data_IF_129835542707
#
_entry.id   IF_129835542707
#
_cell.length_a   1.000
_cell.length_b   1.000
_cell.length_c   1.000
_cell.angle_alpha   90.00
_cell.angle_beta   90.00
_cell.angle_gamma   90.00
#
_symmetry.space_group_name_H-M   'P 1'
#
loop_
_entity.id
_entity.type
_entity.pdbx_description
1 polymer ?
#
# COMPACT_ATOMS: atom_id res chain seq x y z
N UNK A 1 -32.35 -24.78 -32.83
CA UNK A 1 -30.96 -24.26 -33.37
C UNK A 1 -30.52 -23.07 -33.41
N UNK A 2 -29.51 -22.39 -31.86
CA UNK A 2 -29.05 -22.46 -30.97
C UNK A 2 -28.52 -21.44 -29.99
N UNK A 3 -28.56 -21.83 -28.93
CA UNK A 3 -28.24 -20.57 -27.81
C UNK A 3 -26.37 -20.49 -28.03
N UNK A 4 -26.02 -19.47 -28.21
CA UNK A 4 -24.74 -19.11 -28.30
C UNK A 4 -24.87 -18.74 -26.35
N UNK A 5 -24.04 -19.45 -25.72
CA UNK A 5 -23.82 -18.62 -24.16
C UNK A 5 -22.53 -18.21 -24.64
N UNK A 6 -22.32 -16.90 -23.88
CA UNK A 6 -20.80 -16.02 -24.14
C UNK A 6 -20.36 -15.86 -22.72
N UNK A 7 -19.90 -17.11 -22.27
CA UNK A 7 -18.75 -17.36 -21.25
C UNK A 7 -17.57 -16.38 -21.42
N UNK A 8 -17.07 -15.38 -21.43
CA UNK A 8 -16.04 -14.08 -21.31
C UNK A 8 -16.65 -13.56 -20.20
N UNK A 9 -16.56 -13.62 -19.34
CA UNK A 9 -16.41 -12.60 -18.05
C UNK A 9 -15.07 -11.47 -18.83
N UNK A 10 -15.11 -10.32 -18.38
CA UNK A 10 -14.76 -9.18 -18.97
C UNK A 10 -13.23 -8.63 -18.12
N UNK A 11 -12.39 -9.43 -17.86
CA UNK A 11 -11.38 -9.28 -17.09
C UNK A 11 -10.24 -8.47 -17.91
N UNK A 12 -9.45 -7.85 -17.36
CA UNK A 12 -8.45 -6.90 -18.49
C UNK A 12 -7.02 -8.02 -18.09
N UNK A 13 -6.23 -8.13 -19.29
CA UNK A 13 -5.30 -8.60 -19.10
C UNK A 13 -4.14 -8.20 -17.85
N UNK A 14 -4.57 -6.44 -17.80
CA UNK A 14 -4.10 -6.27 -16.33
C UNK A 14 -4.10 -6.74 -14.97
N UNK A 15 -5.64 -7.12 -14.85
CA UNK A 15 -6.18 -7.51 -13.83
C UNK A 15 -5.79 -9.09 -13.96
N UNK A 16 -5.50 -9.85 -14.86
CA UNK A 16 -5.14 -11.30 -14.45
C UNK A 16 -3.86 -11.52 -14.10
N UNK A 17 -3.08 -10.02 -14.59
CA UNK A 17 -1.37 -10.01 -14.19
C UNK A 17 -1.44 -9.82 -12.54
N UNK A 18 -2.34 -9.12 -12.00
CA UNK A 18 -2.47 -8.61 -10.85
C UNK A 18 -3.17 -10.11 -9.79
N UNK A 19 -3.78 -10.71 -10.47
CA UNK A 19 -4.64 -11.93 -9.71
C UNK A 19 -2.91 -12.52 -9.13
N UNK A 20 -2.61 -12.96 -10.84
CA UNK A 20 -1.29 -13.83 -10.54
C UNK A 20 -0.22 -13.69 -9.85
N UNK A 21 0.06 -12.16 -9.35
CA UNK A 21 1.06 -11.53 -8.54
C UNK A 21 0.70 -11.59 -6.77
N UNK A 22 -0.88 -11.51 -6.76
CA UNK A 22 -1.31 -11.84 -5.33
C UNK A 22 -1.71 -12.58 -4.93
N UNK A 23 -1.27 -13.94 -6.12
CA UNK A 23 -1.42 -15.57 -5.65
C UNK A 23 0.02 -15.77 -5.47
N UNK A 24 1.05 -15.60 -6.24
CA UNK A 24 2.90 -15.84 -5.63
C UNK A 24 3.04 -14.85 -4.33
N UNK A 25 2.23 -14.20 -4.26
CA UNK A 25 2.67 -13.02 -2.77
C UNK A 25 2.32 -14.12 -1.91
N UNK A 26 0.60 -14.52 -1.85
CA UNK A 26 -0.04 -15.05 -1.03
C UNK A 26 1.26 -16.81 -0.49
N UNK A 27 1.30 -17.20 -1.62
CA UNK A 27 1.92 -18.95 -1.77
C UNK A 27 3.45 -18.96 -1.31
N UNK A 28 4.24 -16.90 -1.49
CA UNK A 28 5.68 -16.98 -1.01
C UNK A 28 5.69 -17.28 -0.02
N UNK A 29 5.04 -17.42 1.37
CA UNK A 29 4.81 -17.96 2.70
C UNK A 29 2.99 -18.16 3.25
N UNK A 30 3.44 -18.99 3.39
CA UNK A 30 1.52 -20.17 3.40
C UNK A 30 1.57 -20.31 4.90
N UNK A 31 2.46 -20.62 5.84
CA UNK A 31 2.38 -20.14 7.03
C UNK A 31 1.80 -18.71 7.76
N UNK A 32 2.47 -17.87 6.98
CA UNK A 32 2.84 -16.30 7.58
C UNK A 32 0.93 -15.48 7.28
N UNK A 33 -0.21 -15.23 7.66
CA UNK A 33 -1.30 -14.82 7.20
C UNK A 33 -1.20 -13.05 7.74
N UNK A 34 -0.13 -12.69 8.03
CA UNK A 34 -0.43 -11.38 8.08
C UNK A 34 1.38 -10.57 7.66
N UNK A 35 1.27 -9.85 7.13
CA UNK A 35 2.47 -9.34 6.04
C UNK A 35 2.32 -8.18 5.76
N UNK A 36 3.96 -7.25 6.21
CA UNK A 36 4.08 -6.11 5.65
C UNK A 36 4.69 -6.29 4.42
N UNK A 37 4.58 -5.51 3.10
CA UNK A 37 5.43 -5.65 2.29
C UNK A 37 5.46 -4.24 1.46
N UNK A 38 6.19 -3.80 1.21
CA UNK A 38 6.90 -3.08 0.79
C UNK A 38 7.37 -3.28 -0.81
N UNK A 39 6.91 -1.78 -1.18
CA UNK A 39 7.25 -1.70 -2.71
C UNK A 39 8.03 -0.43 -3.50
N UNK A 40 9.41 -1.11 -4.00
CA UNK A 40 10.14 0.25 -4.19
C UNK A 40 10.33 0.01 -6.00
N UNK A 41 10.67 0.96 -6.84
CA UNK A 41 11.15 0.63 -7.95
C UNK A 41 12.77 1.37 -7.86
N UNK A 42 13.79 0.97 -9.42
CA UNK A 42 14.78 1.48 -9.61
C UNK A 42 14.94 2.54 -10.04
N UNK A 43 13.83 3.34 -10.47
CA UNK A 43 13.56 4.55 -11.18
C UNK A 43 11.97 5.34 -10.96
N UNK A 44 12.18 7.14 -11.29
CA UNK A 44 10.77 7.48 -10.97
C UNK A 44 10.11 6.70 -11.79
N UNK A 45 9.07 7.29 -11.97
CA UNK A 45 7.72 6.95 -13.03
C UNK A 45 7.58 5.48 -13.76
N UNK A 46 7.91 4.40 -13.17
CA UNK A 46 8.00 3.01 -13.27
C UNK A 46 6.45 2.24 -12.95
N UNK A 47 5.40 3.28 -12.79
CA UNK A 47 3.77 2.86 -12.64
C UNK A 47 3.74 2.31 -11.23
N UNK A 48 4.93 2.11 -10.58
CA UNK A 48 5.09 1.34 -9.46
C UNK A 48 3.39 1.74 -8.39
N UNK A 49 3.29 2.94 -8.00
CA UNK A 49 2.17 3.19 -6.61
C UNK A 49 0.69 2.90 -7.77
N UNK A 50 0.88 2.80 -9.05
CA UNK A 50 -0.41 2.34 -9.91
C UNK A 50 -0.17 0.55 -9.35
N UNK A 51 0.83 -0.08 -9.64
CA UNK A 51 0.85 -1.54 -9.54
C UNK A 51 0.22 -1.90 -7.96
N UNK A 52 0.45 -1.42 -6.95
CA UNK A 52 0.60 -1.30 -5.80
C UNK A 52 -0.44 -1.16 -5.23
N UNK A 53 -1.18 -0.34 -5.54
CA UNK A 53 -2.60 0.05 -5.16
C UNK A 53 -3.36 -1.09 -6.14
N UNK A 54 -3.39 -1.15 -7.38
CA UNK A 54 -4.35 -2.53 -7.61
C UNK A 54 -4.02 -4.03 -7.41
N UNK A 55 -3.09 -4.42 -6.65
CA UNK A 55 -2.60 -5.30 -5.38
C UNK A 55 -3.43 -5.48 -4.68
N UNK A 56 -3.31 -4.10 -3.87
CA UNK A 56 -3.82 -3.81 -2.63
C UNK A 56 -5.15 -3.88 -2.54
N UNK A 57 -6.10 -3.56 -3.54
CA UNK A 57 -7.00 -3.73 -3.94
C UNK A 57 -7.69 -5.23 -4.35
N UNK A 58 -6.99 -5.95 -5.29
CA UNK A 58 -7.12 -7.23 -5.43
C UNK A 58 -7.10 -8.38 -4.24
N UNK A 59 -6.00 -7.90 -3.08
CA UNK A 59 -6.21 -8.48 -1.83
C UNK A 59 -7.42 -8.26 -1.00
N UNK A 60 -7.74 -7.15 -0.87
CA UNK A 60 -9.12 -6.86 -0.12
C UNK A 60 -10.29 -7.16 -0.80
N UNK A 61 -10.31 -7.50 -2.22
CA UNK A 61 -11.56 -7.82 -2.89
C UNK A 61 -11.82 -9.65 -2.80
N UNK A 62 -10.54 -10.05 -2.15
CA UNK A 62 -10.35 -11.36 -1.52
C UNK A 62 -10.71 -11.69 -0.33
N UNK A 63 -11.49 -10.68 0.29
CA UNK A 63 -11.91 -10.60 1.68
C UNK A 63 -10.22 -10.47 2.70
N UNK A 64 -9.82 -9.84 2.68
CA UNK A 64 -8.40 -9.76 3.52
C UNK A 64 -8.43 -8.46 4.32
N UNK A 65 -8.64 -8.09 5.49
CA UNK A 65 -7.95 -6.93 5.38
C UNK A 65 -7.10 -6.34 5.22
N UNK A 66 -6.63 -5.18 4.51
CA UNK A 66 -5.72 -4.51 3.99
C UNK A 66 -5.48 -3.10 4.16
N UNK A 67 -4.06 -2.65 4.46
CA UNK A 67 -3.84 -0.97 4.64
C UNK A 67 -2.82 -0.76 3.73
N UNK A 68 -2.72 0.03 2.65
CA UNK A 68 -1.83 0.69 1.88
C UNK A 68 -1.77 2.35 2.58
N UNK A 69 -0.08 2.53 2.57
CA UNK A 69 0.40 3.30 3.43
C UNK A 69 1.55 4.11 1.87
N UNK A 70 1.39 5.68 1.87
CA UNK A 70 2.22 6.23 1.32
C UNK A 70 3.42 6.92 1.86
N UNK A 71 4.51 6.08 1.80
CA UNK A 71 5.88 5.95 2.59
C UNK A 71 7.15 6.64 1.72
N UNK A 72 6.14 7.18 0.44
CA UNK A 72 6.99 8.68 -0.47
C UNK A 72 6.99 9.37 0.12
N UNK A 73 7.63 9.91 1.27
CA UNK A 73 7.09 11.48 1.68
C UNK A 73 7.87 12.45 0.71
N UNK A 74 8.37 12.27 -0.28
CA UNK A 74 9.37 13.13 -0.90
C UNK A 74 8.77 13.86 -2.47
N UNK A 75 8.08 12.37 -3.39
CA UNK A 75 6.72 12.74 -4.25
C UNK A 75 5.60 11.67 -4.22
N UNK A 76 4.96 11.91 -2.49
CA UNK A 76 3.70 11.35 -2.85
C UNK A 76 2.93 10.95 -3.67
N UNK A 77 2.01 10.20 -3.81
CA UNK A 77 1.45 9.65 -5.30
C UNK A 77 0.08 8.69 -5.07
N UNK A 78 -0.13 7.99 -3.71
CA UNK A 78 -0.93 7.11 -3.55
C UNK A 78 -2.11 7.99 -3.76
N UNK A 79 -2.60 9.25 -2.61
CA UNK A 79 -4.00 10.01 -2.97
C UNK A 79 -4.14 10.39 -3.98
N UNK A 80 -3.65 10.22 -5.14
CA UNK A 80 -3.77 10.67 -6.74
C UNK A 80 -4.25 9.18 -7.26
N UNK A 81 -3.80 7.80 -7.17
CA UNK A 81 -4.09 6.81 -7.45
C UNK A 81 -5.57 6.17 -7.08
N UNK A 82 -5.44 6.41 -5.53
CA UNK A 82 -7.07 5.99 -4.95
C UNK A 82 -8.18 6.87 -5.09
N UNK A 83 -7.97 8.29 -5.69
CA UNK A 83 -8.98 9.72 -5.81
C UNK A 83 -9.28 9.97 -4.03
N UNK A 84 -8.31 10.22 -3.66
CA UNK A 84 -8.45 10.85 -2.19
C UNK A 84 -7.69 12.17 -1.94
N UNK A 85 -8.78 13.12 -2.08
CA UNK A 85 -8.34 14.32 -1.77
C UNK A 85 -7.95 14.92 -0.61
N UNK A 86 -7.37 14.94 0.28
CA UNK A 86 -6.65 15.48 1.47
C UNK A 86 -5.55 15.30 1.86
N UNK A 87 -4.85 15.98 2.67
CA UNK A 87 -2.77 16.41 3.09
C UNK A 87 -3.36 15.65 4.67
N UNK A 88 -4.13 14.90 5.35
CA UNK A 88 -3.72 14.19 6.19
C UNK A 88 -3.40 12.81 6.38
N UNK A 89 -2.64 12.88 6.80
CA UNK A 89 -1.94 10.88 6.80
C UNK A 89 -0.41 10.83 7.79
N UNK A 90 0.44 10.29 6.91
CA UNK A 90 1.37 9.56 8.28
C UNK A 90 2.03 11.02 9.06
N UNK A 91 2.06 11.58 8.68
CA UNK A 91 3.15 12.84 9.22
C UNK A 91 2.53 13.49 10.23
N UNK A 92 1.30 13.63 9.74
CA UNK A 92 0.11 13.93 11.20
C UNK A 92 0.17 13.49 11.75
N UNK A 93 0.04 11.77 11.66
CA UNK A 93 -0.30 10.99 12.59
C UNK A 93 1.33 11.00 13.57
N UNK A 94 2.49 10.82 12.97
CA UNK A 94 3.47 10.53 14.04
C UNK A 94 3.45 11.71 14.69
N UNK A 95 3.38 13.50 14.26
CA UNK A 95 3.31 14.70 15.23
C UNK A 95 2.09 14.54 15.86
N UNK A 96 1.57 13.61 16.40
CA UNK A 96 0.65 13.64 17.22
C UNK A 96 -0.76 14.52 16.81
N UNK A 97 -0.66 14.99 15.83
CA UNK A 97 -1.87 16.06 14.98
C UNK A 97 -3.20 15.55 15.02
N UNK A 98 -2.97 14.30 14.30
CA UNK A 98 -4.57 13.69 14.29
C UNK A 98 -4.18 12.14 14.41
N UNK A 99 -5.13 11.70 15.14
CA UNK A 99 -5.04 10.26 15.10
C UNK A 99 -5.24 9.16 14.28
N UNK A 100 -4.24 8.43 14.39
CA UNK A 100 -4.70 7.30 13.33
C UNK A 100 -5.93 7.08 12.74
N UNK A 101 -6.76 6.78 13.67
CA UNK A 101 -8.16 6.20 13.26
C UNK A 101 -9.13 7.19 12.54
N UNK A 102 -8.60 8.52 12.48
CA UNK A 102 -9.06 9.33 11.84
C UNK A 102 -8.09 9.71 10.17
N UNK A 103 -7.37 9.09 10.21
CA UNK A 103 -6.37 9.29 9.64
C UNK A 103 -6.13 7.90 8.51
N UNK A 104 -6.91 6.70 8.70
CA UNK A 104 -7.01 5.65 7.67
C UNK A 104 -8.33 6.38 6.63
N UNK A 105 -8.16 6.14 5.75
CA UNK A 105 -9.40 6.46 5.27
C UNK A 105 -9.79 5.54 4.52
N UNK A 106 -10.96 4.87 4.13
CA UNK A 106 -11.38 4.09 3.58
C UNK A 106 -11.66 4.00 1.87
N UNK A 107 -11.23 3.41 1.20
CA UNK A 107 -11.16 3.31 -0.18
C UNK A 107 -12.70 3.40 -0.30
N UNK A 108 -12.64 4.35 -2.24
CA UNK A 108 -14.23 4.24 -2.55
C UNK A 108 -14.71 2.98 -2.67
N UNK A 109 -13.93 2.52 -3.82
CA UNK A 109 -14.14 1.07 -4.32
C UNK A 109 -14.67 -0.13 -3.37
N UNK A 110 -13.45 -0.56 -2.20
CA UNK A 110 -13.33 -1.80 -2.05
C UNK A 110 -13.59 -1.51 -0.46
N UNK A 111 -14.68 -2.17 0.31
CA UNK A 111 -14.68 -2.49 1.99
C UNK A 111 -13.61 -2.68 2.57
N UNK A 112 -12.65 -3.30 2.33
CA UNK A 112 -11.72 -4.17 2.99
C UNK A 112 -10.25 -3.59 2.99
N UNK A 113 -10.67 -2.26 2.03
CA UNK A 113 -9.20 -1.54 1.60
C UNK A 113 -9.11 -0.01 2.54
N UNK A 114 -8.37 0.22 3.85
CA UNK A 114 -7.93 1.46 3.88
C UNK A 114 -6.46 2.35 3.19
N UNK A 115 -6.69 2.94 3.18
CA UNK A 115 -5.43 3.99 3.07
C UNK A 115 -4.87 5.10 4.08
N UNK A 116 -3.63 5.28 4.32
CA UNK A 116 -3.39 6.30 4.86
C UNK A 116 -1.92 7.22 3.88
N UNK A 117 -2.41 8.30 3.80
CA UNK A 117 -1.67 8.96 2.95
C UNK A 117 -0.30 9.26 3.47
N UNK A 118 0.69 10.51 3.14
CA UNK A 118 2.13 10.45 3.74
C UNK A 118 1.60 11.54 4.71
N UNK A 119 0.52 12.80 4.05
CA UNK A 119 0.38 14.07 5.02
C UNK A 119 1.62 14.93 4.56
N UNK A 120 1.57 15.84 4.72
CA UNK A 120 2.24 17.25 4.60
C UNK A 120 3.62 16.88 3.95
N UNK A 121 4.25 16.93 3.14
CA UNK A 121 6.25 16.85 2.59
C UNK A 121 6.61 17.44 4.16
N UNK A 122 7.48 16.18 4.62
CA UNK A 122 8.35 17.16 6.11
C UNK A 122 9.93 17.33 5.02
N UNK A 123 10.63 18.25 5.71
CA UNK A 123 11.85 19.11 5.39
C UNK A 123 13.17 17.32 5.40
N UNK A 124 12.46 16.49 5.83
CA UNK A 124 13.62 15.17 6.83
C UNK A 124 12.71 14.04 6.66
N UNK A 125 12.33 13.45 5.40
CA UNK A 125 11.92 11.82 5.40
C UNK A 125 12.34 10.57 5.34
N UNK A 126 13.46 10.84 5.78
CA UNK A 126 14.42 9.14 6.11
C UNK A 126 14.59 9.70 7.39
N UNK A 127 14.90 10.56 8.06
CA UNK A 127 14.46 10.26 9.51
C UNK A 127 13.39 10.15 10.57
N UNK A 128 11.76 10.97 9.96
CA UNK A 128 10.70 10.64 10.31
C UNK A 128 10.46 8.53 9.67
N UNK A 129 10.99 8.15 8.71
CA UNK A 129 11.00 6.93 8.54
C UNK A 129 11.83 6.36 9.17
N UNK A 130 12.94 6.38 10.03
CA UNK A 130 13.60 5.85 10.64
C UNK A 130 12.94 6.06 12.04
N UNK A 131 12.19 6.46 12.44
CA UNK A 131 11.45 7.29 13.82
C UNK A 131 10.97 5.84 14.75
N UNK A 132 11.22 5.40 16.03
CA UNK A 132 10.33 4.69 16.71
C UNK A 132 8.92 4.80 16.65
N UNK A 133 8.06 5.82 16.46
CA UNK A 133 6.88 6.36 16.03
C UNK A 133 6.31 5.43 14.72
N UNK A 134 7.32 5.58 13.90
CA UNK A 134 6.79 4.37 12.55
C UNK A 134 6.90 3.39 12.55
N UNK A 135 7.71 2.79 13.67
CA UNK A 135 7.56 1.32 13.66
C UNK A 135 6.82 0.75 14.83
N UNK A 136 6.47 1.68 15.44
CA UNK A 136 5.15 1.35 16.34
C UNK A 136 3.83 1.48 15.77
N UNK A 137 3.79 2.49 14.58
CA UNK A 137 2.80 2.25 13.76
C UNK A 137 2.53 1.14 12.93
N UNK A 138 3.62 0.38 12.32
CA UNK A 138 3.73 -0.63 11.35
C UNK A 138 2.82 -1.66 12.37
N UNK A 139 3.91 -1.76 13.72
CA UNK A 139 3.27 -2.71 14.64
C UNK A 139 1.79 -2.85 14.95
N UNK A 140 1.24 -1.58 14.98
CA UNK A 140 -0.10 -1.52 15.34
C UNK A 140 -0.89 -1.70 14.06
N UNK A 141 -0.66 -1.43 13.45
CA UNK A 141 -1.27 -1.43 11.97
C UNK A 141 -1.28 -3.08 11.38
N UNK A 142 -0.18 -3.79 11.40
CA UNK A 142 0.08 -5.42 11.13
C UNK A 142 -0.62 -6.20 12.04
N UNK A 143 -1.04 -5.47 13.55
CA UNK A 143 -2.35 -6.49 14.49
C UNK A 143 -3.43 -6.28 13.91
N UNK A 144 -4.06 -5.45 13.05
CA UNK A 144 -5.54 -4.69 12.67
C UNK A 144 -5.58 -5.43 10.95
N UNK A 145 -4.81 -5.58 10.55
CA UNK A 145 -4.66 -5.92 9.10
C UNK A 145 -3.85 -7.11 9.19
N UNK A 146 -4.69 -7.95 7.95
CA UNK A 146 -4.00 -8.85 7.29
C UNK A 146 -2.88 -8.56 6.18
N UNK A 147 -2.80 -7.22 5.43
CA UNK A 147 -1.65 -7.03 4.80
C UNK A 147 -1.66 -5.54 4.96
N UNK A 148 -0.59 -5.22 5.49
CA UNK A 148 0.36 -3.90 5.30
C UNK A 148 1.06 -3.57 3.98
N UNK A 149 0.58 -3.11 3.27
CA UNK A 149 1.69 -2.87 1.89
C UNK A 149 2.00 -1.29 2.07
N UNK A 150 3.31 -0.71 1.81
CA UNK A 150 3.82 -0.07 1.89
C UNK A 150 4.23 0.72 0.91
N UNK A 151 4.07 1.50 -0.20
CA UNK A 151 4.26 2.85 -1.34
C UNK A 151 6.18 3.41 -1.38
N UNK A 152 7.26 3.01 -2.02
CA UNK A 152 8.30 3.22 -1.08
C UNK A 152 8.81 4.51 -2.51
N UNK A 153 9.70 5.20 -2.16
CA UNK A 153 10.67 6.03 -3.87
C UNK A 153 11.41 5.09 -4.55
N UNK A 154 12.12 5.38 -5.30
CA UNK A 154 12.82 4.69 -6.02
C UNK A 154 14.07 4.55 -4.96
N UNK A 155 14.55 3.02 -4.76
CA UNK A 155 15.67 2.61 -4.08
C UNK A 155 16.70 3.15 -4.42
N UNK A 156 17.10 3.48 -6.08
CA UNK A 156 18.35 3.89 -6.35
C UNK A 156 18.40 5.25 -6.43
N UNK A 157 17.61 6.07 -5.93
CA UNK A 157 17.83 7.47 -5.22
C UNK A 157 17.89 7.88 -4.36
N UNK A 158 17.46 7.23 -2.98
CA UNK A 158 17.25 7.77 -1.81
C UNK A 158 17.06 6.15 -0.76
N UNK A 159 17.77 6.29 -0.16
CA UNK A 159 17.68 5.52 1.23
C UNK A 159 16.43 5.10 1.96
N UNK A 160 15.45 5.99 1.54
CA UNK A 160 13.77 5.82 2.74
C UNK A 160 13.49 4.37 1.87
N UNK A 161 13.34 3.64 1.20
CA UNK A 161 12.85 2.58 0.76
C UNK A 161 14.00 1.46 1.34
N UNK A 162 15.07 1.33 1.83
CA UNK A 162 16.14 0.47 2.73
C UNK A 162 15.76 0.52 3.86
N UNK A 163 15.40 1.78 4.35
CA UNK A 163 14.78 1.80 6.10
C UNK A 163 13.71 1.50 6.24
N UNK A 164 12.72 1.69 5.17
CA UNK A 164 11.27 0.98 5.25
C UNK A 164 11.09 -0.60 5.50
N UNK A 165 12.13 -1.37 4.46
CA UNK A 165 12.57 -2.59 4.36
C UNK A 165 12.64 -3.15 5.60
N UNK A 166 13.82 -2.29 7.06
CA UNK A 166 13.50 -2.91 8.03
C UNK A 166 12.47 -3.32 8.86
N UNK A 167 10.69 -2.67 8.60
CA UNK A 167 10.08 -3.02 8.99
C UNK A 167 8.82 -4.46 8.18
N UNK A 168 9.68 -4.88 7.19
CA UNK A 168 9.34 -5.79 6.40
C UNK A 168 9.05 -7.22 5.95
N UNK A 169 8.37 -7.77 5.64
CA UNK A 169 8.48 -9.43 5.18
C UNK A 169 8.86 -9.82 4.00
N UNK A 170 8.94 -8.75 2.85
CA UNK A 170 9.17 -8.83 2.21
C UNK A 170 8.87 -7.36 0.85
#
# INVERSE_FOLDING_TARGET
>A
MAKKHGYYNTTSIFDEAIRSVRTNIQFSDIDNKKRVIAMTSSKPSEGKTTVLYSIAKSFAENGNSVVLLDFDLRMPKVGKVAGIETNMGLTNVITGKVELDRALIKDQYEDNLFVLLSGPVPPNPAEILASNHVKELIEELSKRFDYVFLDTPPVGLFTDASIVSTYCDG
#
